data_IF_847279259671
#
_entry.id   IF_847279259671
#
_cell.length_a   1.000
_cell.length_b   1.000
_cell.length_c   1.000
_cell.angle_alpha   90.00
_cell.angle_beta   90.00
_cell.angle_gamma   90.00
#
_symmetry.space_group_name_H-M   'P 1'
#
loop_
_entity.id
_entity.type
_entity.pdbx_description
1 polymer ?
#
# COMPACT_ATOMS: atom_id res chain seq x y z
N UNK A 1 -14.22 -7.39 -18.98
CA UNK A 1 -14.71 -6.89 -17.61
C UNK A 1 -16.31 -6.24 -17.60
N UNK A 2 -16.93 -6.43 -17.24
CA UNK A 2 -18.66 -5.21 -16.40
C UNK A 2 -18.62 -5.13 -15.09
N UNK A 3 -18.53 -3.69 -14.91
CA UNK A 3 -18.26 -3.18 -13.51
C UNK A 3 -20.36 -3.01 -13.00
N UNK A 4 -20.71 -2.73 -14.06
CA UNK A 4 -21.89 -2.60 -13.69
C UNK A 4 -22.94 -2.19 -15.03
N UNK A 5 -24.82 -1.75 -14.65
CA UNK A 5 -25.36 -1.33 -16.13
C UNK A 5 -26.08 -0.60 -15.53
N UNK A 6 -25.67 0.74 -16.27
CA UNK A 6 -26.63 1.79 -16.17
C UNK A 6 -27.49 1.98 -17.18
N UNK A 7 -28.73 1.36 -16.56
CA UNK A 7 -30.16 1.60 -16.94
C UNK A 7 -31.10 2.93 -17.33
N UNK A 8 -30.99 3.36 -18.59
CA UNK A 8 -32.38 4.12 -18.67
C UNK A 8 -33.69 3.68 -19.01
N UNK A 9 -34.56 4.95 -18.64
CA UNK A 9 -35.60 4.60 -18.37
C UNK A 9 -36.55 5.91 -18.85
N UNK A 10 -37.35 6.31 -19.65
CA UNK A 10 -38.11 7.66 -19.50
C UNK A 10 -39.35 6.74 -19.31
N UNK A 11 -40.23 8.20 -18.91
CA UNK A 11 -41.67 7.70 -18.23
C UNK A 11 -42.56 8.73 -19.08
N UNK A 12 -43.90 8.31 -19.70
CA UNK A 12 -44.50 8.32 -20.36
C UNK A 12 -44.71 8.81 -21.89
N UNK A 13 -45.32 9.07 -22.89
CA UNK A 13 -45.53 8.86 -23.97
C UNK A 13 -44.14 10.15 -24.97
N UNK A 14 -42.84 9.77 -24.79
CA UNK A 14 -41.83 10.81 -25.28
C UNK A 14 -41.00 10.18 -26.14
N UNK A 15 -40.92 10.52 -27.05
CA UNK A 15 -39.87 10.39 -28.70
C UNK A 15 -39.08 9.32 -28.56
N UNK A 16 -38.44 8.56 -28.98
CA UNK A 16 -37.66 7.53 -28.98
C UNK A 16 -36.18 8.34 -28.34
N UNK A 17 -35.35 7.53 -28.03
CA UNK A 17 -33.85 8.32 -27.80
C UNK A 17 -33.06 8.43 -29.32
N UNK A 18 -32.36 9.69 -29.46
CA UNK A 18 -31.82 10.00 -30.37
C UNK A 18 -30.30 9.22 -30.39
N UNK A 19 -29.39 9.74 -31.30
CA UNK A 19 -28.36 9.03 -31.44
C UNK A 19 -27.35 9.98 -30.12
N UNK A 20 -27.99 11.16 -30.43
CA UNK A 20 -27.10 12.01 -29.11
C UNK A 20 -27.65 11.26 -27.61
N UNK A 21 -28.44 11.27 -27.57
CA UNK A 21 -28.59 10.91 -26.56
C UNK A 21 -27.97 9.87 -26.06
N UNK A 22 -28.04 8.99 -26.31
CA UNK A 22 -27.03 7.33 -26.50
C UNK A 22 -25.61 7.77 -26.70
N UNK A 23 -25.25 8.55 -27.38
CA UNK A 23 -23.79 8.55 -27.39
C UNK A 23 -23.51 9.58 -25.79
N UNK A 24 -24.17 10.46 -25.43
CA UNK A 24 -23.56 11.09 -24.28
C UNK A 24 -24.06 9.93 -22.87
N UNK A 25 -24.67 9.07 -22.81
CA UNK A 25 -25.13 8.22 -22.06
C UNK A 25 -23.56 7.20 -21.71
N UNK A 26 -23.66 6.96 -23.39
CA UNK A 26 -21.94 6.23 -23.07
C UNK A 26 -20.89 7.01 -22.89
N UNK A 27 -20.64 8.09 -23.08
CA UNK A 27 -19.69 9.07 -22.54
C UNK A 27 -19.60 9.26 -21.04
N UNK A 28 -21.21 9.24 -20.29
CA UNK A 28 -21.07 9.40 -19.00
C UNK A 28 -20.67 7.89 -17.78
N UNK A 29 -21.58 6.63 -18.97
CA UNK A 29 -20.68 5.64 -18.49
C UNK A 29 -19.28 5.01 -18.69
N UNK A 30 -18.74 5.45 -19.44
CA UNK A 30 -17.36 5.28 -19.84
C UNK A 30 -16.18 6.22 -18.21
N UNK A 31 -16.84 7.75 -18.13
CA UNK A 31 -16.09 8.41 -17.24
C UNK A 31 -16.81 7.40 -15.80
N UNK A 32 -17.59 7.01 -15.26
CA UNK A 32 -18.19 6.43 -14.23
C UNK A 32 -17.13 5.23 -13.99
N UNK A 33 -17.13 4.44 -14.82
CA UNK A 33 -16.63 2.71 -14.91
C UNK A 33 -15.05 3.55 -14.65
N UNK A 34 -14.55 3.99 -15.33
CA UNK A 34 -13.07 4.87 -14.60
C UNK A 34 -13.16 5.25 -13.36
N UNK A 35 -13.69 6.54 -12.90
CA UNK A 35 -13.95 6.36 -11.77
C UNK A 35 -13.95 4.97 -10.41
N UNK A 36 -15.33 4.46 -10.88
CA UNK A 36 -15.29 3.18 -10.10
C UNK A 36 -13.77 2.03 -10.12
N UNK A 37 -13.81 1.98 -11.18
CA UNK A 37 -12.44 1.22 -11.63
C UNK A 37 -11.21 1.95 -10.44
N UNK A 38 -10.69 3.09 -10.55
CA UNK A 38 -9.68 3.96 -9.72
C UNK A 38 -10.05 3.84 -8.37
N UNK A 39 -10.89 4.02 -7.89
CA UNK A 39 -12.08 3.54 -6.29
C UNK A 39 -11.65 2.38 -5.94
N UNK A 40 -11.75 1.69 -7.01
CA UNK A 40 -11.62 -0.27 -6.72
C UNK A 40 -10.48 -1.34 -6.61
N UNK A 41 -9.39 -0.30 -7.50
CA UNK A 41 -7.98 -0.32 -7.06
C UNK A 41 -7.30 0.26 -6.31
N UNK A 42 -7.19 1.21 -5.94
CA UNK A 42 -6.94 1.98 -4.37
C UNK A 42 -7.41 0.99 -3.34
N UNK A 43 -9.12 0.61 -2.63
CA UNK A 43 -9.41 0.08 -2.26
C UNK A 43 -9.24 -1.61 -2.25
N UNK A 44 -8.48 -1.94 -2.84
CA UNK A 44 -7.76 -3.70 -3.14
C UNK A 44 -5.91 -3.19 -2.23
N UNK A 45 -5.63 -1.89 -2.86
CA UNK A 45 -4.18 -2.30 -2.32
C UNK A 45 -4.39 -1.81 -1.09
N UNK A 46 -5.55 -0.52 -0.52
CA UNK A 46 -5.29 -0.51 0.94
C UNK A 46 -5.71 -1.83 2.22
N UNK A 47 -6.86 -2.77 1.25
CA UNK A 47 -7.23 -3.73 1.66
C UNK A 47 -6.25 -4.79 2.20
N UNK A 48 -4.99 -4.75 0.95
CA UNK A 48 -3.92 -5.84 1.04
C UNK A 48 -3.30 -5.26 2.02
N UNK A 49 -2.75 -3.99 1.88
CA UNK A 49 -1.94 -3.18 2.75
C UNK A 49 -2.09 -3.44 4.63
N UNK A 50 -3.77 -3.61 4.86
CA UNK A 50 -4.15 -3.90 5.95
C UNK A 50 -3.98 -5.13 6.30
N UNK A 51 -4.10 -6.22 5.28
CA UNK A 51 -4.13 -7.50 5.65
C UNK A 51 -2.33 -8.38 6.13
N UNK A 52 -1.44 -7.28 5.27
CA UNK A 52 0.01 -7.75 5.73
C UNK A 52 0.44 -6.93 6.64
N UNK A 53 -0.24 -5.78 7.17
CA UNK A 53 0.31 -5.22 8.13
C UNK A 53 -0.17 -5.81 9.31
N UNK A 54 -2.16 -6.43 9.40
CA UNK A 54 -1.90 -7.51 10.44
C UNK A 54 -1.53 -8.58 10.29
N UNK A 55 -0.45 -9.43 9.97
CA UNK A 55 -0.04 -10.57 9.99
C UNK A 55 1.23 -10.30 10.52
N UNK A 56 2.24 -8.88 9.81
CA UNK A 56 3.29 -8.30 10.07
C UNK A 56 2.93 -8.07 12.04
N UNK A 57 2.05 -7.59 12.21
CA UNK A 57 1.93 -7.55 13.71
C UNK A 57 1.10 -8.66 14.70
N UNK A 58 0.99 -9.31 14.08
CA UNK A 58 0.47 -10.89 15.16
C UNK A 58 1.88 -11.71 15.45
N UNK A 59 3.05 -11.42 14.01
CA UNK A 59 4.38 -12.48 14.61
C UNK A 59 4.91 -11.87 15.72
N UNK A 60 4.90 -12.92 16.38
CA UNK A 60 6.34 -12.43 17.93
C UNK A 60 7.87 -12.18 17.94
N UNK A 61 7.87 -12.12 16.58
CA UNK A 61 9.39 -11.68 15.91
C UNK A 61 9.35 -10.36 16.01
N UNK A 62 10.85 -9.89 15.96
CA UNK A 62 10.67 -8.22 15.97
C UNK A 62 11.10 -8.00 14.85
N UNK A 63 10.12 -7.60 13.58
CA UNK A 63 10.32 -6.80 12.18
C UNK A 63 10.60 -5.57 11.82
N UNK A 64 11.21 -5.15 11.35
CA UNK A 64 11.69 -3.62 10.54
C UNK A 64 12.00 -4.30 8.83
N UNK A 65 11.44 -3.27 8.72
CA UNK A 65 11.76 -3.23 7.01
C UNK A 65 12.01 -1.61 7.05
N UNK A 66 13.56 -1.75 6.10
CA UNK A 66 14.75 -1.07 5.75
C UNK A 66 14.64 -0.29 4.22
N UNK A 67 14.81 0.87 3.77
CA UNK A 67 14.45 1.13 2.38
C UNK A 67 16.31 1.33 2.14
N UNK A 68 16.94 1.70 0.36
CA UNK A 68 17.78 1.38 0.20
C UNK A 68 18.77 2.74 0.84
N UNK A 69 18.44 3.87 1.53
CA UNK A 69 18.84 4.82 1.89
C UNK A 69 19.07 4.73 4.05
N UNK A 70 19.06 3.23 4.16
CA UNK A 70 19.11 2.47 5.14
C UNK A 70 18.36 3.65 5.92
N UNK A 71 16.81 3.37 6.38
CA UNK A 71 15.38 4.52 6.85
C UNK A 71 15.19 3.17 6.95
N UNK A 72 14.28 3.16 8.31
CA UNK A 72 13.22 2.86 8.74
C UNK A 72 11.98 2.71 8.13
N UNK A 73 11.38 2.51 7.08
CA UNK A 73 10.20 2.24 6.60
C UNK A 73 8.41 1.91 7.19
N UNK A 74 8.88 0.65 7.90
CA UNK A 74 7.67 -0.02 8.75
C UNK A 74 8.86 -1.04 10.03
N UNK A 75 7.56 -1.39 10.79
CA UNK A 75 7.85 -2.01 12.37
C UNK A 75 6.88 -2.04 12.66
N UNK A 76 7.20 -3.91 13.38
CA UNK A 76 6.14 -4.41 13.88
C UNK A 76 6.07 -3.68 15.67
N UNK A 77 4.68 -4.23 15.77
CA UNK A 77 4.73 -3.57 17.55
C UNK A 77 5.68 -4.24 18.24
N UNK A 78 5.79 -5.75 18.08
CA UNK A 78 6.90 -6.56 18.82
C UNK A 78 8.19 -5.86 18.59
N UNK A 79 8.85 -5.43 17.49
CA UNK A 79 9.90 -4.50 17.57
C UNK A 79 10.13 -3.52 18.30
N UNK A 80 8.56 -2.47 18.49
CA UNK A 80 8.64 -0.90 19.10
C UNK A 80 8.38 -1.55 20.37
N UNK A 81 8.12 -2.24 20.87
CA UNK A 81 7.57 -3.12 22.28
C UNK A 81 9.00 -3.33 23.07
N UNK A 82 9.41 -4.28 22.47
CA UNK A 82 10.75 -4.67 22.55
C UNK A 82 12.02 -3.75 22.99
N UNK A 83 12.14 -3.00 22.00
CA UNK A 83 12.68 -1.71 21.87
C UNK A 83 12.74 -0.46 22.61
N UNK A 84 11.52 -0.50 23.31
CA UNK A 84 11.03 0.39 23.89
C UNK A 84 11.09 1.73 23.41
N UNK A 85 10.49 1.49 21.47
CA UNK A 85 10.55 2.74 20.82
C UNK A 85 9.08 3.28 20.46
N UNK A 86 8.87 4.20 20.22
CA UNK A 86 7.97 4.81 19.74
C UNK A 86 7.92 4.53 18.10
N UNK A 87 6.39 4.51 17.20
CA UNK A 87 6.75 4.70 16.04
C UNK A 87 6.81 6.01 15.20
N UNK A 88 7.17 7.14 16.03
CA UNK A 88 7.20 8.82 15.92
C UNK A 88 8.87 8.98 15.76
N UNK A 89 9.26 8.18 16.67
CA UNK A 89 11.27 8.38 16.89
C UNK A 89 11.92 6.53 15.94
N UNK A 90 11.18 5.89 15.51
CA UNK A 90 11.37 5.01 14.45
C UNK A 90 11.22 5.02 13.62
N UNK A 91 9.95 5.62 12.52
CA UNK A 91 9.79 5.47 11.11
C UNK A 91 10.86 6.69 10.51
N UNK A 92 11.28 6.43 9.40
CA UNK A 92 11.93 7.60 8.72
C UNK A 92 13.13 7.82 9.13
N UNK A 93 13.71 7.06 10.15
CA UNK A 93 14.74 7.25 10.83
C UNK A 93 16.07 6.35 10.42
N UNK A 94 16.97 6.58 9.68
CA UNK A 94 18.48 6.00 9.71
C UNK A 94 18.85 4.65 10.95
N UNK A 95 19.06 3.30 10.59
CA UNK A 95 19.43 2.62 11.16
C UNK A 95 20.01 2.88 12.55
N UNK A 96 21.28 3.74 12.52
CA UNK A 96 21.98 4.88 13.47
C UNK A 96 21.58 4.98 13.96
N UNK A 97 20.33 5.68 13.91
CA UNK A 97 19.51 6.51 15.32
C UNK A 97 18.27 5.32 15.95
N UNK A 98 18.17 4.37 15.22
CA UNK A 98 17.03 3.20 15.91
C UNK A 98 17.80 2.23 16.71
N UNK A 99 18.87 1.36 15.79
CA UNK A 99 19.87 0.48 16.78
C UNK A 99 20.89 1.16 17.56
N UNK A 100 20.93 0.28 18.21
CA UNK A 100 22.76 0.29 19.18
C UNK A 100 23.72 -0.21 18.37
N UNK A 101 24.78 1.35 18.35
CA UNK A 101 25.75 0.91 17.73
C UNK A 101 26.76 -0.50 17.66
N UNK A 102 26.50 -0.36 19.00
CA UNK A 102 27.15 -2.26 19.29
C UNK A 102 26.57 -3.56 18.36
N UNK A 103 25.19 -3.52 18.28
CA UNK A 103 24.72 -4.20 17.46
C UNK A 103 24.39 -3.73 15.92
N UNK A 104 24.76 -2.81 15.07
CA UNK A 104 25.13 -2.85 13.94
C UNK A 104 26.47 -2.78 13.73
N UNK A 105 27.36 -2.32 14.62
CA UNK A 105 28.90 -3.28 14.32
C UNK A 105 28.87 -4.60 14.44
N UNK A 106 28.31 -5.12 15.56
CA UNK A 106 28.35 -6.58 15.34
C UNK A 106 27.60 -7.18 14.53
N UNK A 107 27.01 -6.89 14.25
CA UNK A 107 25.83 -7.75 12.82
C UNK A 107 26.59 -7.31 11.54
N UNK A 108 26.95 -6.06 11.25
CA UNK A 108 27.13 -5.76 9.73
C UNK A 108 26.03 -5.35 9.52
N UNK A 109 24.68 -4.67 10.25
CA UNK A 109 23.89 -4.96 9.04
C UNK A 109 23.58 -3.66 8.51
N UNK A 110 24.55 -2.76 7.95
CA UNK A 110 24.27 -1.86 7.40
C UNK A 110 24.98 -2.43 6.10
N UNK A 111 26.19 -3.05 6.14
CA UNK A 111 26.59 -3.66 5.15
C UNK A 111 25.66 -4.82 4.03
N UNK A 112 24.72 -5.78 4.97
CA UNK A 112 23.95 -6.53 4.48
C UNK A 112 22.93 -6.46 4.30
N UNK A 113 22.23 -5.24 5.24
CA UNK A 113 21.39 -4.33 3.70
C UNK A 113 21.73 -4.35 2.39
N UNK A 114 22.96 -3.41 2.30
CA UNK A 114 23.38 -2.80 1.05
C UNK A 114 23.57 -3.57 -0.41
N UNK A 115 24.46 -4.87 0.69
CA UNK A 115 24.21 -6.29 0.02
C UNK A 115 23.47 -6.87 -0.60
N UNK A 116 22.12 -6.59 0.21
CA UNK A 116 20.90 -7.41 -0.65
C UNK A 116 20.48 -6.78 -1.96
N UNK A 117 20.58 -5.60 -1.02
CA UNK A 117 19.44 -4.21 -2.40
C UNK A 117 20.84 -4.61 -3.81
N UNK A 118 22.04 -5.11 -3.69
CA UNK A 118 23.04 -4.70 -4.52
C UNK A 118 22.97 -6.83 -5.66
N UNK A 119 22.82 -7.54 -4.32
CA UNK A 119 22.90 -8.97 -5.30
C UNK A 119 21.06 -9.76 -5.32
N UNK A 120 20.45 -8.80 -4.27
CA UNK A 120 18.84 -9.60 -4.39
C UNK A 120 19.66 -11.05 -3.39
N UNK A 121 20.22 -11.29 -2.43
CA UNK A 121 20.10 -12.38 -2.21
C UNK A 121 20.41 -12.09 -0.37
N UNK A 122 19.73 -12.54 0.75
CA UNK A 122 19.89 -12.50 1.87
C UNK A 122 21.12 -13.11 2.37
N UNK A 123 21.87 -12.76 3.14
CA UNK A 123 22.88 -12.75 3.79
C UNK A 123 22.43 -13.67 5.36
#
# INVERSE_FOLDING_TARGET
MVFGVLNLARQGDVPAFTPQDLWFVRLIANRLAGVLYGERLKGQEESLERFITRILESIPSSLVVIDRSLRIVSANRNFLEKGRRETRTTLGRKIEKVFPQVLLEYTHLDQKVREVFRTGQSV
#
